data_IF_830109077244
#
_entry.id   IF_830109077244
#
_cell.length_a   1.000
_cell.length_b   1.000
_cell.length_c   1.000
_cell.angle_alpha   90.00
_cell.angle_beta   90.00
_cell.angle_gamma   90.00
#
_symmetry.space_group_name_H-M   'P 1'
#
loop_
_entity.id
_entity.type
_entity.pdbx_description
1 polymer ?
#
# COMPACT_ATOMS: atom_id res chain seq x y z
N UNK A 1 3.76 -57.64 -3.39
CA UNK A 1 4.68 -56.85 -4.89
C UNK A 1 3.71 -55.58 -5.20
N UNK A 2 3.70 -54.65 -4.59
CA UNK A 2 2.64 -53.82 -5.28
C UNK A 2 3.64 -52.95 -6.63
N UNK A 3 2.64 -53.10 -7.27
CA UNK A 3 3.64 -52.83 -9.38
C UNK A 3 3.96 -51.64 -9.21
N UNK A 4 4.94 -51.29 -9.39
CA UNK A 4 5.80 -49.59 -10.05
C UNK A 4 5.08 -49.01 -10.82
N UNK A 5 3.92 -49.63 -11.79
CA UNK A 5 3.20 -49.28 -12.98
C UNK A 5 2.03 -48.15 -12.21
N UNK A 6 1.55 -48.14 -10.73
CA UNK A 6 0.42 -47.56 -10.49
C UNK A 6 1.31 -46.21 -9.62
N UNK A 7 1.93 -45.97 -9.46
CA UNK A 7 2.47 -44.77 -8.91
C UNK A 7 3.04 -43.40 -9.95
N UNK A 8 3.03 -44.20 -11.57
CA UNK A 8 2.91 -42.89 -12.28
C UNK A 8 2.20 -42.19 -13.07
N UNK A 9 0.82 -42.93 -11.90
CA UNK A 9 -0.62 -42.08 -12.68
C UNK A 9 -1.14 -40.63 -11.86
N UNK A 10 -0.21 -40.53 -11.04
CA UNK A 10 -0.54 -39.87 -10.06
C UNK A 10 0.39 -38.56 -9.87
N UNK A 11 1.48 -38.40 -10.79
CA UNK A 11 2.26 -37.34 -10.83
C UNK A 11 2.18 -36.17 -12.08
N UNK A 12 0.81 -36.13 -12.64
CA UNK A 12 0.66 -34.79 -13.51
C UNK A 12 -0.70 -34.29 -12.78
N UNK A 13 -0.61 -33.64 -11.88
CA UNK A 13 -1.49 -32.37 -11.22
C UNK A 13 -0.64 -31.09 -11.97
N UNK A 14 -0.54 -31.12 -12.89
CA UNK A 14 -0.37 -29.78 -14.03
C UNK A 14 -1.10 -28.80 -13.13
N UNK A 15 -0.13 -27.82 -12.19
CA UNK A 15 -0.86 -26.60 -12.27
C UNK A 15 -0.80 -25.79 -13.39
N UNK A 16 -1.97 -25.82 -13.45
CA UNK A 16 -2.32 -24.59 -14.71
C UNK A 16 -2.99 -23.49 -13.61
N UNK A 17 -1.29 -22.50 -13.55
CA UNK A 17 -1.48 -21.20 -13.51
C UNK A 17 -2.63 -21.02 -14.75
N UNK A 18 -3.46 -20.20 -14.88
CA UNK A 18 -4.43 -20.06 -15.50
C UNK A 18 -3.22 -18.10 -15.59
N UNK A 19 -2.82 -18.63 -16.93
CA UNK A 19 -2.27 -17.07 -17.55
C UNK A 19 -3.73 -16.04 -17.66
N UNK A 20 -4.30 -15.07 -16.54
CA UNK A 20 -5.52 -14.10 -16.50
C UNK A 20 -4.59 -13.27 -17.67
N UNK A 21 -5.45 -13.61 -18.30
CA UNK A 21 -6.01 -12.23 -19.77
C UNK A 21 -6.23 -11.10 -19.06
N UNK A 22 -5.77 -9.62 -19.31
CA UNK A 22 -5.76 -8.40 -18.29
C UNK A 22 -5.65 -7.47 -19.62
N UNK A 23 -5.65 -7.65 -20.65
CA UNK A 23 -5.69 -6.94 -22.14
C UNK A 23 -6.73 -5.77 -22.07
N UNK A 24 -8.01 -5.85 -21.81
CA UNK A 24 -8.52 -4.92 -21.54
C UNK A 24 -8.55 -3.65 -20.31
N UNK A 25 -7.88 -4.21 -19.55
CA UNK A 25 -7.47 -3.18 -18.07
C UNK A 25 -6.26 -2.19 -18.34
N UNK A 26 -5.36 -3.20 -19.23
CA UNK A 26 -3.69 -2.81 -19.41
C UNK A 26 -3.85 -1.34 -19.97
N UNK A 27 -3.11 -0.20 -19.30
CA UNK A 27 -2.95 1.10 -19.32
C UNK A 27 -2.79 2.05 -18.22
N UNK A 28 -2.58 3.62 -18.35
CA UNK A 28 -2.76 4.09 -17.39
C UNK A 28 -4.64 4.93 -17.31
N UNK A 29 -5.49 4.85 -16.73
CA UNK A 29 -6.56 5.32 -16.20
C UNK A 29 -6.84 6.49 -15.39
N UNK A 30 -7.02 7.79 -16.08
CA UNK A 30 -7.08 9.18 -14.71
C UNK A 30 -8.26 9.21 -14.95
N UNK A 31 -8.85 10.08 -13.81
CA UNK A 31 -10.47 10.85 -13.67
C UNK A 31 -10.16 11.94 -14.24
N UNK A 32 -11.80 12.71 -14.58
CA UNK A 32 -11.88 13.69 -15.22
C UNK A 32 -11.11 14.76 -15.17
N UNK A 33 -10.31 15.19 -14.32
CA UNK A 33 -9.47 16.16 -14.24
C UNK A 33 -7.96 16.38 -15.47
N UNK A 34 -7.76 14.99 -15.67
CA UNK A 34 -6.42 14.52 -16.82
C UNK A 34 -5.67 14.85 -16.43
N UNK A 35 -5.06 15.19 -14.65
CA UNK A 35 -4.21 15.76 -14.38
C UNK A 35 -2.83 15.19 -13.45
N UNK A 36 -3.91 14.26 -12.63
CA UNK A 36 -3.07 12.88 -11.74
C UNK A 36 -3.08 11.78 -12.44
N UNK A 37 -1.90 11.29 -12.72
CA UNK A 37 -1.13 10.60 -13.18
C UNK A 37 -0.51 9.31 -12.30
N UNK A 38 -0.25 8.34 -12.42
CA UNK A 38 0.48 7.69 -11.73
C UNK A 38 2.40 7.69 -12.71
N UNK A 39 3.16 7.28 -11.88
CA UNK A 39 4.41 7.16 -12.43
C UNK A 39 5.49 7.98 -11.60
N UNK A 40 6.36 8.11 -12.09
CA UNK A 40 7.48 9.31 -11.18
C UNK A 40 7.14 10.98 -11.38
N UNK A 41 6.19 10.90 -12.13
CA UNK A 41 6.02 12.30 -11.72
C UNK A 41 4.75 12.57 -10.65
N UNK A 42 4.47 11.31 -9.84
CA UNK A 42 3.57 11.61 -9.09
C UNK A 42 4.55 11.46 -7.47
N UNK A 43 5.23 10.55 -7.63
CA UNK A 43 5.97 9.79 -6.71
C UNK A 43 7.30 9.26 -7.05
N UNK A 44 7.96 10.39 -5.99
CA UNK A 44 9.80 9.96 -6.19
C UNK A 44 10.19 8.42 -5.37
N UNK A 45 10.36 7.62 -5.65
CA UNK A 45 10.81 6.92 -4.49
C UNK A 45 12.21 7.03 -4.10
N UNK A 46 13.04 8.13 -4.74
CA UNK A 46 14.77 8.23 -4.44
C UNK A 46 14.32 9.30 -3.02
N UNK A 47 14.04 10.48 -3.58
CA UNK A 47 13.41 11.67 -2.44
C UNK A 47 12.66 11.24 -1.43
N UNK A 48 11.81 10.12 -1.21
CA UNK A 48 10.36 9.73 -0.67
C UNK A 48 9.32 11.11 -1.11
N UNK A 49 9.43 11.81 -1.85
CA UNK A 49 8.77 13.08 -2.06
C UNK A 49 7.39 12.58 -3.45
N UNK A 50 6.44 13.61 -2.51
CA UNK A 50 5.02 13.79 -3.71
C UNK A 50 5.11 15.00 -4.73
N UNK A 51 5.05 14.69 -5.86
CA UNK A 51 4.83 16.07 -6.51
C UNK A 51 3.13 16.19 -6.52
N UNK A 52 2.83 17.24 -5.95
CA UNK A 52 1.67 17.14 -6.32
C UNK A 52 0.82 17.78 -7.54
N UNK A 53 -0.34 17.05 -8.08
CA UNK A 53 -1.09 17.61 -9.22
C UNK A 53 -1.74 18.82 -9.34
N UNK A 54 -2.20 19.56 -10.74
CA UNK A 54 -2.66 20.90 -10.68
C UNK A 54 -3.95 20.34 -10.28
N UNK A 55 -4.77 19.25 -10.72
CA UNK A 55 -6.25 19.07 -9.58
C UNK A 55 -6.08 17.92 -9.41
N UNK A 56 -7.04 17.67 -8.26
CA UNK A 56 -7.32 16.40 -7.06
C UNK A 56 -7.75 15.43 -8.64
N UNK A 57 -7.50 14.39 -8.14
CA UNK A 57 -7.54 13.03 -9.35
C UNK A 57 -7.51 12.00 -8.40
N UNK A 58 -8.12 10.84 -9.15
CA UNK A 58 -7.13 9.74 -8.93
C UNK A 58 -6.94 8.67 -10.22
N UNK A 59 -6.02 8.16 -10.38
CA UNK A 59 -5.76 7.59 -11.36
C UNK A 59 -5.23 6.09 -10.88
N UNK A 60 -5.35 5.03 -11.92
CA UNK A 60 -4.49 3.34 -11.61
C UNK A 60 -4.20 3.06 -13.30
N UNK A 61 -2.65 2.32 -12.79
CA UNK A 61 -2.41 1.85 -13.95
C UNK A 61 -1.93 0.52 -13.87
N UNK A 62 -2.16 -0.34 -14.69
CA UNK A 62 -2.25 -1.65 -14.81
C UNK A 62 -1.42 -2.39 -15.92
N UNK A 63 -0.60 -3.56 -15.61
CA UNK A 63 -0.01 -4.04 -16.68
C UNK A 63 0.03 -4.90 -17.09
N UNK A 64 0.39 -5.63 -18.02
CA UNK A 64 -0.18 -7.22 -18.75
C UNK A 64 0.47 -8.11 -17.55
N UNK A 65 1.64 -7.98 -16.92
CA UNK A 65 2.15 -9.30 -15.56
C UNK A 65 1.31 -8.80 -14.24
N UNK A 66 0.27 -8.44 -14.48
CA UNK A 66 -0.57 -8.51 -13.09
C UNK A 66 0.01 -7.40 -11.88
N UNK A 67 0.57 -5.95 -12.44
CA UNK A 67 1.30 -5.19 -11.67
C UNK A 67 0.47 -3.84 -11.74
N UNK A 68 -0.08 -3.74 -10.58
CA UNK A 68 -0.79 -2.12 -10.47
C UNK A 68 -0.19 -1.00 -9.98
N UNK A 69 -0.37 0.01 -10.09
CA UNK A 69 0.43 1.70 -9.66
C UNK A 69 -1.67 2.33 -9.22
N UNK A 70 -1.43 3.09 -7.58
CA UNK A 70 -2.46 3.93 -7.75
C UNK A 70 -1.77 5.16 -7.66
N UNK A 71 -2.71 6.61 -7.96
CA UNK A 71 -2.34 7.49 -7.47
C UNK A 71 -3.85 8.24 -7.25
N UNK A 72 -3.63 9.28 -6.00
CA UNK A 72 -4.85 9.69 -5.21
C UNK A 72 -4.54 11.20 -4.67
N UNK A 73 -5.23 11.85 -5.09
CA UNK A 73 -5.37 13.23 -4.62
C UNK A 73 -6.38 13.85 -4.26
N UNK A 74 -6.93 14.11 -3.15
CA UNK A 74 -7.89 14.60 -2.78
C UNK A 74 -8.09 15.32 -1.55
N UNK A 75 -9.03 16.38 -1.95
CA UNK A 75 -9.09 17.70 -1.19
C UNK A 75 -10.76 17.44 -0.48
N UNK A 76 -10.19 17.35 0.96
CA UNK A 76 -11.27 16.86 1.93
C UNK A 76 -11.78 18.36 2.30
N UNK A 77 -13.01 18.93 2.17
CA UNK A 77 -13.56 19.54 2.74
C UNK A 77 -13.53 19.41 3.74
N UNK A 78 -13.68 20.82 4.58
CA UNK A 78 -14.03 21.16 6.36
C UNK A 78 -15.25 22.24 6.31
N UNK A 79 -16.89 21.82 6.62
CA UNK A 79 -18.07 22.43 6.54
C UNK A 79 -18.11 23.36 7.72
N UNK A 80 -17.28 22.98 8.76
CA UNK A 80 -17.42 23.39 9.95
C UNK A 80 -15.88 24.74 9.94
N UNK A 81 -14.99 24.69 9.47
CA UNK A 81 -14.31 25.85 9.27
C UNK A 81 -13.82 25.89 7.33
N UNK A 82 -14.46 26.52 6.76
CA UNK A 82 -14.19 26.28 4.82
C UNK A 82 -13.29 27.26 4.80
N UNK A 83 -12.40 27.72 5.36
CA UNK A 83 -11.03 28.47 5.41
C UNK A 83 -10.02 27.45 5.32
N UNK A 84 -10.31 26.08 6.27
CA UNK A 84 -9.46 25.02 6.08
C UNK A 84 -9.61 23.71 5.38
N UNK A 85 -9.29 23.91 4.01
CA UNK A 85 -9.65 22.30 3.44
C UNK A 85 -8.52 21.67 3.59
N UNK A 86 -8.73 20.39 3.93
CA UNK A 86 -7.43 19.19 4.24
C UNK A 86 -7.20 18.90 2.62
N UNK A 87 -5.98 18.40 2.92
CA UNK A 87 -5.41 17.47 1.52
C UNK A 87 -4.65 16.17 1.58
N UNK A 88 -5.06 15.32 0.80
CA UNK A 88 -4.58 14.10 0.72
C UNK A 88 -3.97 13.37 -0.07
N UNK A 89 -2.79 12.92 -0.64
CA UNK A 89 -2.04 12.21 -1.67
C UNK A 89 -2.17 11.24 -0.92
N UNK A 90 -1.81 10.31 -2.04
CA UNK A 90 -2.02 9.05 -1.47
C UNK A 90 -0.80 7.86 -2.57
N UNK A 91 -0.06 7.12 -2.49
CA UNK A 91 0.39 6.29 -3.33
C UNK A 91 0.17 4.76 -3.12
N UNK A 92 -0.07 3.87 -3.72
CA UNK A 92 0.66 2.41 -3.67
C UNK A 92 0.71 1.80 -4.96
N UNK A 93 1.59 0.65 -4.81
CA UNK A 93 1.40 -0.28 -6.06
C UNK A 93 1.76 -1.60 -5.26
N UNK A 94 1.85 -2.75 -6.52
CA UNK A 94 1.89 -3.88 -6.08
C UNK A 94 0.86 -4.79 -7.25
N UNK A 95 0.38 -5.99 -6.68
CA UNK A 95 0.07 -6.75 -7.58
C UNK A 95 -1.69 -7.10 -7.94
N UNK A 96 -2.06 -7.37 -8.86
CA UNK A 96 -3.66 -7.44 -8.92
C UNK A 96 -4.36 -8.75 -9.35
N UNK A 97 -5.57 -8.91 -9.14
CA UNK A 97 -5.89 -10.43 -9.28
C UNK A 97 -7.44 -10.34 -9.65
N UNK A 98 -7.89 -11.00 -10.87
CA UNK A 98 -9.39 -11.06 -11.34
C UNK A 98 -9.93 -12.15 -10.23
N UNK A 99 -10.78 -12.11 -9.85
CA UNK A 99 -11.28 -13.27 -9.29
C UNK A 99 -12.25 -14.17 -10.54
N UNK A 100 -11.96 -15.07 -10.43
CA UNK A 100 -13.40 -16.06 -11.40
C UNK A 100 -15.35 -15.29 -11.25
N UNK A 101 -15.39 -14.72 -10.07
CA UNK A 101 -16.71 -13.58 -10.20
C UNK A 101 -16.61 -12.53 -10.63
N UNK A 102 -16.03 -12.20 -11.48
CA UNK A 102 -15.56 -10.84 -11.70
C UNK A 102 -15.02 -9.74 -10.92
N UNK A 103 -15.35 -9.85 -9.78
CA UNK A 103 -13.95 -9.05 -8.82
C UNK A 103 -13.15 -8.86 -9.28
N UNK A 104 -11.86 -7.64 -8.71
CA UNK A 104 -10.85 -6.70 -8.93
C UNK A 104 -10.07 -7.02 -7.49
N UNK A 105 -9.29 -7.43 -6.99
CA UNK A 105 -8.18 -7.17 -5.46
C UNK A 105 -7.19 -6.80 -6.14
N UNK A 106 -6.75 -5.59 -5.25
CA UNK A 106 -5.25 -5.21 -5.35
C UNK A 106 -4.09 -5.51 -4.23
N UNK A 107 -3.42 -5.96 -4.05
CA UNK A 107 -2.50 -6.30 -3.09
C UNK A 107 -1.46 -5.54 -3.42
N UNK A 108 -1.20 -4.24 -2.71
CA UNK A 108 -0.37 -3.63 -2.35
C UNK A 108 1.00 -3.86 -1.21
N UNK A 109 2.47 -3.94 -2.31
CA UNK A 109 3.16 -4.18 -1.49
C UNK A 109 3.41 -3.21 -0.11
N UNK A 110 3.61 -3.88 0.90
CA UNK A 110 2.96 -3.51 2.30
C UNK A 110 4.03 -2.13 2.86
N UNK A 111 5.20 -2.18 2.24
CA UNK A 111 6.40 -1.57 2.87
C UNK A 111 6.39 -0.35 2.15
N UNK A 112 6.07 0.10 0.72
CA UNK A 112 6.51 1.01 -0.06
C UNK A 112 5.28 2.16 -0.47
N UNK A 113 3.88 1.81 0.12
CA UNK A 113 2.79 2.51 0.15
C UNK A 113 3.10 4.27 1.18
N UNK A 114 3.04 5.15 0.91
CA UNK A 114 2.83 6.72 1.07
C UNK A 114 1.52 7.14 1.25
N UNK A 115 1.16 8.17 2.17
CA UNK A 115 0.43 8.90 1.98
C UNK A 115 0.91 10.24 2.91
N UNK A 116 0.42 11.24 2.72
CA UNK A 116 0.65 12.78 2.49
C UNK A 116 -0.55 13.30 3.29
N UNK A 117 -0.30 13.71 4.56
CA UNK A 117 -2.14 14.25 4.71
C UNK A 117 -1.83 15.79 5.50
N UNK A 118 -2.31 16.86 4.19
CA UNK A 118 -2.07 18.35 4.93
C UNK A 118 -3.60 19.13 5.81
N UNK A 119 -3.54 19.63 6.45
CA UNK A 119 -4.39 19.98 7.65
C UNK A 119 -3.92 21.80 7.84
N UNK A 120 -3.71 22.75 6.56
CA UNK A 120 -3.26 23.83 7.34
C UNK A 120 -3.76 24.67 8.89
N UNK A 121 -4.63 24.40 8.95
CA UNK A 121 -5.16 25.10 10.36
C UNK A 121 -4.95 24.28 11.75
N UNK A 122 -4.24 23.09 11.81
CA UNK A 122 -3.62 22.36 12.85
C UNK A 122 -2.31 22.52 12.38
N UNK A 123 -1.74 22.22 11.34
CA UNK A 123 -0.67 21.91 11.46
C UNK A 123 0.43 23.15 10.38
N UNK A 124 1.71 23.54 10.42
CA UNK A 124 2.22 24.42 9.41
C UNK A 124 2.56 23.23 8.49
N UNK A 125 2.87 22.15 8.45
CA UNK A 125 3.70 21.47 7.84
C UNK A 125 2.78 20.03 7.96
N UNK A 126 2.59 19.79 6.66
CA UNK A 126 2.31 18.26 5.89
C UNK A 126 2.65 17.18 6.78
N UNK A 127 1.49 16.17 7.17
CA UNK A 127 2.38 14.71 7.92
C UNK A 127 2.18 13.51 6.91
N UNK A 128 3.16 12.95 6.88
CA UNK A 128 3.85 11.88 6.04
C UNK A 128 4.27 10.54 6.87
N UNK A 129 3.04 9.72 6.05
CA UNK A 129 3.52 8.29 6.67
C UNK A 129 3.28 7.43 6.06
N UNK A 130 3.29 5.82 6.06
CA UNK A 130 3.33 4.71 5.42
C UNK A 130 1.58 4.31 5.13
N UNK A 131 1.67 4.30 4.19
CA UNK A 131 0.30 3.67 4.13
C UNK A 131 0.39 2.08 2.83
N UNK A 132 -0.77 1.36 3.17
CA UNK A 132 -1.00 0.10 2.90
C UNK A 132 -2.42 -0.42 3.36
N UNK A 133 -3.20 -0.60 2.11
CA UNK A 133 -4.69 -0.85 2.19
C UNK A 133 -4.69 -1.80 0.90
N UNK A 134 -5.58 -2.90 1.16
CA UNK A 134 -5.46 -3.74 0.12
C UNK A 134 -6.94 -3.31 -0.12
N UNK A 135 -7.22 -2.86 -1.32
CA UNK A 135 -9.00 -2.89 -2.55
C UNK A 135 -9.37 -3.54 -2.80
N UNK A 136 -10.59 -3.79 -2.84
CA UNK A 136 -11.25 -4.92 -3.42
C UNK A 136 -12.43 -4.08 -4.14
N UNK A 137 -12.88 -4.47 -5.78
CA UNK A 137 -13.99 -4.01 -6.10
C UNK A 137 -14.39 -4.74 -6.55
N UNK A 138 -15.82 -5.19 -6.38
CA UNK A 138 -17.34 -5.93 -6.58
C UNK A 138 -17.05 -6.37 -8.01
N UNK A 139 -16.90 -5.62 -9.07
CA UNK A 139 -16.43 -5.61 -9.98
C UNK A 139 -16.30 -4.11 -11.35
N UNK A 140 -15.50 -4.63 -12.24
CA UNK A 140 -15.37 -3.29 -13.12
C UNK A 140 -15.81 -3.33 -14.12
N UNK A 141 -15.74 -2.43 -15.41
CA UNK A 141 -16.71 -2.34 -16.10
C UNK A 141 -15.32 -1.61 -17.38
N UNK A 142 -15.03 -2.04 -18.44
CA UNK A 142 -14.53 -1.23 -19.50
C UNK A 142 -15.53 -1.02 -20.43
N UNK A 143 -15.91 -0.10 -21.40
CA UNK A 143 -16.40 0.63 -22.51
C UNK A 143 -16.13 1.52 -22.60
N UNK A 144 -16.60 2.13 -24.02
CA UNK A 144 -16.02 2.71 -24.88
C UNK A 144 -17.31 4.16 -24.22
N UNK A 145 -17.27 5.28 -23.84
CA UNK A 145 -17.62 6.45 -23.68
C UNK A 145 -18.46 7.22 -25.25
N UNK A 146 -19.64 7.28 -24.68
CA UNK A 146 -21.17 7.39 -25.35
C UNK A 146 -20.33 9.06 -25.90
N UNK A 147 -20.29 9.74 -25.55
CA UNK A 147 -20.18 11.19 -25.07
C UNK A 147 -18.83 11.73 -25.69
N UNK A 148 -17.33 11.07 -25.41
CA UNK A 148 -16.35 11.09 -25.73
C UNK A 148 -15.26 10.35 -26.63
N UNK A 149 -16.05 9.18 -26.80
CA UNK A 149 -15.82 8.38 -27.70
C UNK A 149 -14.27 7.42 -27.30
N UNK A 150 -13.69 7.94 -26.18
CA UNK A 150 -12.45 7.19 -25.16
C UNK A 150 -12.92 5.84 -24.76
N UNK A 151 -11.66 5.01 -24.52
CA UNK A 151 -12.00 3.96 -23.08
C UNK A 151 -12.50 4.37 -21.90
N UNK A 152 -13.43 4.25 -21.08
CA UNK A 152 -13.93 4.16 -20.12
C UNK A 152 -13.73 3.23 -18.82
N UNK A 153 -12.78 3.15 -17.82
CA UNK A 153 -12.80 2.09 -16.83
C UNK A 153 -13.81 2.75 -15.94
N UNK A 154 -14.90 1.75 -15.40
CA UNK A 154 -15.83 1.78 -14.30
C UNK A 154 -15.34 0.82 -13.62
N UNK A 155 -15.03 2.01 -11.98
CA UNK A 155 -14.58 0.65 -11.02
C UNK A 155 -15.56 0.47 -10.01
N UNK A 156 -16.34 -0.63 -9.38
CA UNK A 156 -17.39 -0.89 -8.25
C UNK A 156 -16.73 -0.81 -6.98
N UNK A 157 -16.91 -0.31 -5.86
CA UNK A 157 -16.12 -0.43 -4.74
C UNK A 157 -16.88 -1.95 -3.81
N UNK A 158 -16.32 -2.71 -3.09
CA UNK A 158 -16.79 -3.42 -2.35
C UNK A 158 -18.16 -3.95 -2.10
N UNK A 159 -18.82 -2.49 -2.25
CA UNK A 159 -20.56 -2.62 -1.17
C UNK A 159 -20.94 -2.30 -2.55
N UNK A 160 -20.23 -2.32 -4.14
CA UNK A 160 -20.93 -1.89 -5.22
C UNK A 160 -21.32 -0.76 -5.64
N UNK A 161 -21.07 0.44 -5.16
CA UNK A 161 -20.93 1.90 -5.50
C UNK A 161 -19.90 2.53 -6.36
N UNK A 162 -20.37 2.99 -7.05
CA UNK A 162 -19.36 3.23 -8.10
C UNK A 162 -18.55 4.21 -7.77
N UNK A 163 -16.93 4.01 -8.15
CA UNK A 163 -16.10 5.10 -8.02
C UNK A 163 -16.51 6.12 -9.31
N UNK A 164 -15.52 6.82 -9.23
CA UNK A 164 -15.56 8.05 -10.12
C UNK A 164 -15.14 7.13 -11.13
N UNK A 165 -15.54 7.82 -12.86
CA UNK A 165 -15.61 6.86 -13.75
C UNK A 165 -13.49 7.62 -14.22
N UNK A 166 -13.55 6.48 -14.77
CA UNK A 166 -11.54 6.81 -14.79
C UNK A 166 -11.85 6.98 -16.71
N UNK A 167 -10.50 7.67 -17.09
CA UNK A 167 -10.86 7.15 -18.53
C UNK A 167 -9.18 7.08 -19.24
N UNK A 168 -8.98 6.24 -20.48
CA UNK A 168 -7.78 6.09 -20.59
C UNK A 168 -6.90 7.19 -20.63
N UNK A 169 -5.63 7.09 -20.27
CA UNK A 169 -4.83 8.38 -20.25
C UNK A 169 -3.66 8.22 -21.36
N UNK A 170 -3.51 7.35 -20.82
CA UNK A 170 -1.88 6.19 -21.84
C UNK A 170 -2.58 4.97 -22.44
N UNK A 171 -2.44 4.37 -23.38
CA UNK A 171 -2.25 2.59 -23.51
C UNK A 171 -0.90 1.96 -22.84
N UNK A 172 0.27 2.33 -23.00
CA UNK A 172 0.98 2.02 -22.00
C UNK A 172 1.27 2.63 -20.60
N UNK A 173 0.81 1.54 -19.52
CA UNK A 173 1.02 1.93 -18.62
C UNK A 173 2.21 2.52 -17.92
N UNK A 174 1.72 3.84 -17.42
CA UNK A 174 3.22 4.93 -16.76
C UNK A 174 2.73 4.24 -15.58
N UNK A 175 4.00 3.16 -14.85
CA UNK A 175 4.31 3.23 -12.99
C UNK A 175 5.76 3.19 -13.03
N UNK A 176 5.94 3.13 -11.67
CA UNK A 176 7.35 2.89 -10.92
C UNK A 176 7.33 1.53 -11.07
N UNK A 177 8.73 0.74 -10.64
CA UNK A 177 9.33 0.13 -10.88
C UNK A 177 8.52 -1.25 -10.36
N UNK A 178 7.83 -2.20 -10.26
CA UNK A 178 7.21 -3.60 -9.67
C UNK A 178 7.93 -4.62 -8.71
N UNK A 179 9.15 -4.06 -8.30
CA UNK A 179 10.19 -4.67 -7.53
C UNK A 179 9.44 -3.43 -5.54
N UNK A 180 9.85 -4.28 -4.94
CA UNK A 180 10.18 -3.55 -3.45
C UNK A 180 10.58 -2.26 -3.78
N UNK A 181 10.45 -1.42 -3.50
CA UNK A 181 11.40 0.01 -3.75
C UNK A 181 11.96 0.54 -2.30
N UNK A 182 11.41 0.35 -1.15
CA UNK A 182 12.05 0.94 0.22
C UNK A 182 11.78 -0.40 0.98
N UNK A 183 13.21 -1.65 0.87
CA UNK A 183 12.68 -2.96 1.67
C UNK A 183 13.21 -2.69 3.06
N UNK A 184 12.37 -2.64 4.07
CA UNK A 184 12.67 -2.34 5.83
C UNK A 184 14.16 -3.72 5.53
N UNK A 185 15.10 -2.98 6.26
CA UNK A 185 16.02 -3.95 6.58
C UNK A 185 15.82 -4.17 8.57
N UNK A 186 14.43 -5.31 8.02
CA UNK A 186 14.08 -6.12 9.24
C UNK A 186 16.34 -6.66 9.36
N UNK A 187 16.68 -5.94 10.06
CA UNK A 187 17.48 -7.37 10.91
C UNK A 187 17.31 -8.30 11.17
N UNK A 188 17.48 -9.12 10.85
CA UNK A 188 17.24 -10.71 11.57
C UNK A 188 18.31 -11.21 11.60
N UNK A 189 18.78 -10.81 12.75
CA UNK A 189 20.18 -11.18 13.25
C UNK A 189 20.55 -12.82 12.69
N UNK A 190 21.02 -12.59 11.30
CA UNK A 190 21.83 -13.93 10.62
C UNK A 190 22.91 -13.79 11.01
N UNK A 191 23.23 -14.85 11.88
CA UNK A 191 24.39 -15.26 12.40
C UNK A 191 25.38 -15.58 11.49
N UNK A 192 26.49 -14.72 11.37
CA UNK A 192 27.80 -15.01 10.60
C UNK A 192 27.72 -14.49 9.56
N UNK A 193 27.81 -13.20 8.70
CA UNK A 193 28.51 -12.50 8.00
C UNK A 193 30.11 -11.87 7.93
N UNK A 194 31.11 -12.16 7.64
CA UNK A 194 32.58 -12.04 7.68
C UNK A 194 32.35 -10.43 7.22
N UNK A 195 33.09 -9.74 8.04
CA UNK A 195 34.07 -8.79 7.71
C UNK A 195 34.51 -8.28 6.05
N UNK A 196 33.81 -7.12 6.06
CA UNK A 196 34.37 -5.70 4.85
C UNK A 196 33.49 -4.88 4.59
N UNK A 197 34.64 -3.27 5.33
CA UNK A 197 33.78 -2.03 4.76
C UNK A 197 33.03 -1.57 5.45
N UNK A 198 33.85 0.19 6.48
CA UNK A 198 32.80 0.74 7.54
C UNK A 198 32.10 1.64 6.20
N UNK A 199 30.96 1.57 6.77
CA UNK A 199 29.83 2.93 6.28
C UNK A 199 29.74 3.91 7.20
N UNK A 200 29.57 4.85 7.15
CA UNK A 200 29.29 6.32 8.06
C UNK A 200 27.90 6.26 9.30
N UNK A 201 28.37 6.05 10.11
CA UNK A 201 27.43 5.91 11.43
C UNK A 201 26.34 7.09 11.34
N UNK A 202 25.21 6.60 10.98
CA UNK A 202 23.86 7.59 11.00
C UNK A 202 23.40 6.67 12.00
N UNK A 203 23.87 7.71 13.43
CA UNK A 203 23.21 7.64 14.56
C UNK A 203 21.66 6.95 14.88
N UNK A 204 21.20 5.90 14.54
CA UNK A 204 20.15 5.77 14.72
C UNK A 204 19.70 5.89 16.37
N UNK A 205 18.83 6.77 16.82
CA UNK A 205 18.77 7.45 18.23
C UNK A 205 17.40 6.60 18.16
N UNK A 206 18.05 5.18 17.97
CA UNK A 206 16.65 4.42 18.72
C UNK A 206 17.21 4.04 20.54
N UNK A 207 17.18 5.05 21.00
CA UNK A 207 17.35 4.73 22.29
C UNK A 207 16.37 4.23 23.22
N UNK A 208 16.79 2.90 23.40
CA UNK A 208 16.46 1.44 24.14
C UNK A 208 15.93 2.35 25.57
N UNK A 209 14.60 2.70 25.34
CA UNK A 209 13.51 2.71 26.94
C UNK A 209 14.08 1.83 27.57
N UNK A 210 14.73 2.23 28.54
CA UNK A 210 15.95 1.24 30.06
C UNK A 210 14.34 0.69 30.51
N UNK A 211 14.70 -0.42 31.12
CA UNK A 211 13.46 -1.17 32.08
C UNK A 211 12.39 -0.80 32.48
N UNK A 212 11.92 0.54 32.50
CA UNK A 212 10.95 1.17 33.19
C UNK A 212 9.79 0.31 33.77
N UNK A 213 9.48 -0.82 32.81
CA UNK A 213 8.04 -1.38 33.32
C UNK A 213 8.55 -2.65 33.99
N UNK A 214 9.74 -2.98 33.78
CA UNK A 214 10.32 -4.31 34.65
C UNK A 214 10.07 -3.89 36.42
N UNK A 215 11.53 -2.78 36.21
CA UNK A 215 11.69 -2.06 37.42
C UNK A 215 10.18 -1.81 38.09
N UNK A 216 9.18 -1.23 37.69
CA UNK A 216 8.00 -1.14 38.17
C UNK A 216 6.95 -2.09 38.44
N UNK A 217 7.11 -3.28 37.89
CA UNK A 217 6.57 -4.59 37.82
C UNK A 217 7.08 -5.16 39.41
N UNK A 218 8.25 -4.98 39.65
CA UNK A 218 8.82 -5.65 40.44
C UNK A 218 8.90 -4.53 42.23
N UNK A 219 9.28 -3.99 41.75
CA UNK A 219 8.59 -2.47 42.96
C UNK A 219 7.12 -2.92 43.44
N UNK A 220 6.25 -3.12 42.40
CA UNK A 220 4.69 -3.17 42.84
C UNK A 220 4.58 -4.69 43.19
N UNK A 221 5.77 -5.48 43.29
CA UNK A 221 5.29 -6.84 43.69
C UNK A 221 6.42 -6.79 45.57
N UNK A 222 6.91 -6.17 45.23
CA UNK A 222 8.03 -5.86 46.72
C UNK A 222 7.06 -5.06 47.79
N UNK A 223 6.22 -4.15 47.29
CA UNK A 223 5.56 -2.99 48.32
C UNK A 223 4.44 -3.97 48.86
N UNK A 224 4.01 -4.87 47.79
CA UNK A 224 2.54 -5.92 48.34
C UNK A 224 3.09 -7.09 49.58
N UNK A 225 4.61 -7.48 48.61
CA UNK A 225 4.93 -8.26 50.05
C UNK A 225 5.31 -7.55 51.40
N UNK A 226 6.02 -6.43 51.19
CA UNK A 226 6.38 -5.80 52.41
C UNK A 226 4.89 -5.31 53.22
N UNK A 227 4.31 -5.31 52.47
CA UNK A 227 2.75 -4.39 53.11
C UNK A 227 2.11 -6.21 53.73
N UNK A 228 1.90 -6.94 53.27
CA UNK A 228 1.51 -8.38 53.86
C UNK A 228 2.41 -8.37 55.02
N UNK A 229 3.71 -8.59 55.30
CA UNK A 229 4.42 -9.00 56.27
C UNK A 229 4.41 -8.39 57.31
N UNK A 230 4.08 -6.68 57.05
CA UNK A 230 3.69 -5.59 58.23
C UNK A 230 2.36 -5.66 58.90
N UNK A 231 1.66 -6.31 58.18
CA UNK A 231 0.39 -6.61 58.51
C UNK A 231 0.32 -7.79 59.62
N UNK A 232 0.96 -8.86 59.07
CA UNK A 232 1.40 -9.79 60.15
C UNK A 232 1.88 -9.89 61.45
N UNK A 233 2.84 -8.62 61.78
CA UNK A 233 3.53 -8.67 62.47
C UNK A 233 2.80 -6.99 63.64
N UNK A 234 1.76 -6.91 63.28
CA UNK A 234 1.06 -5.73 64.11
C UNK A 234 -0.33 -6.12 64.23
#
# INVERSE_FOLDING_TARGET
MVSFKAALLLAAAVMHAQAQDFSDLVGTWSSKSNSTFTGPGFYDPVNDHFTEPKHTGISYSFTADGYFEESYYRAVANPGDPKCPKGIIQWQHGKFEKNADGSLKLHPIKVDGRQMFSDPCQYKNSVYTRYNATETFQRYEVRIDDYHKIKRLNLYKFDGSPLMPLYIAYTTPQMLPTTTLNPLVTATATAKAKRGLPLPEAEVLFKKSTNIADQVFWAGLLATGAGGLLWWFF
#
